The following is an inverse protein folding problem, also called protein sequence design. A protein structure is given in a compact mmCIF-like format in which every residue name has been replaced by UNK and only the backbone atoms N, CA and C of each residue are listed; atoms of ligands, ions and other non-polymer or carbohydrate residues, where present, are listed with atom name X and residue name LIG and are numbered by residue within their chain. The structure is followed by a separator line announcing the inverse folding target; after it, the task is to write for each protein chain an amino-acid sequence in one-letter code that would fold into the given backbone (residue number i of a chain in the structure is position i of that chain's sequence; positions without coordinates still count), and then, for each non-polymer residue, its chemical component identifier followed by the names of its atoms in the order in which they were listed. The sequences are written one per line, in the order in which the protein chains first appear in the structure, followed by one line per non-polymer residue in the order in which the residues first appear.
data_IF_255255270233
#
_entry.id   IF_255255270233
#
_cell.length_a   1.000
_cell.length_b   1.000
_cell.length_c   1.000
_cell.angle_alpha   90.00
_cell.angle_beta   90.00
_cell.angle_gamma   90.00
#
_symmetry.space_group_name_H-M   'P 1'
#
loop_
_entity.id
_entity.type
_entity.pdbx_description
1 polymer ?
#
# COMPACT_ATOMS: atom_id res chain seq x y z
N UNK A 1 1.53 -10.72 12.56
CA UNK A 1 1.58 -10.69 10.63
C UNK A 1 3.12 -9.98 10.79
N UNK A 2 3.86 -11.26 9.97
CA UNK A 2 5.50 -10.48 9.49
C UNK A 2 4.40 -9.06 8.53
N UNK A 3 6.13 -8.25 8.42
CA UNK A 3 6.36 -6.98 8.22
C UNK A 3 6.12 -7.79 6.50
N UNK A 4 5.35 -6.58 5.80
CA UNK A 4 5.29 -7.27 4.26
C UNK A 4 6.84 -6.86 3.61
N UNK A 5 7.52 -7.37 2.47
CA UNK A 5 8.57 -6.88 1.81
C UNK A 5 8.76 -5.65 1.45
N UNK A 6 7.81 -5.48 0.76
CA UNK A 6 7.28 -3.86 0.24
C UNK A 6 5.85 -3.05 0.45
N UNK A 7 5.71 -1.71 0.43
CA UNK A 7 4.51 -1.16 0.22
C UNK A 7 4.49 -0.78 -1.07
N UNK A 8 3.15 -0.42 -1.83
CA UNK A 8 2.77 0.33 -3.03
C UNK A 8 2.49 1.47 -2.87
N UNK A 9 3.20 2.37 -3.57
CA UNK A 9 2.41 4.23 -3.33
C UNK A 9 1.35 3.98 -3.71
N UNK A 10 0.23 4.52 -3.36
CA UNK A 10 -0.93 4.67 -4.37
C UNK A 10 -0.81 6.05 -4.78
N UNK A 11 -0.03 6.31 -4.69
CA UNK A 11 -0.03 8.05 -5.47
C UNK A 11 1.03 8.07 -6.86
N UNK A 12 1.86 6.84 -6.85
CA UNK A 12 2.90 6.57 -8.19
C UNK A 12 2.67 4.98 -8.72
N UNK A 13 2.19 4.26 -7.82
CA UNK A 13 1.61 3.02 -8.14
C UNK A 13 3.23 2.25 -8.06
N UNK A 14 4.41 2.59 -7.42
CA UNK A 14 5.57 1.93 -7.33
C UNK A 14 5.87 1.34 -6.15
N UNK A 15 6.77 0.79 -6.17
CA UNK A 15 7.10 -0.39 -4.73
C UNK A 15 7.97 0.71 -4.07
N UNK A 16 7.66 0.49 -2.07
CA UNK A 16 8.76 0.68 -1.72
C UNK A 16 9.47 0.42 -0.71
N UNK A 17 10.30 0.47 -0.29
CA UNK A 17 10.94 -0.44 0.70
C UNK A 17 11.62 0.65 1.79
N UNK A 18 11.43 1.52 1.89
CA UNK A 18 11.55 2.81 2.92
C UNK A 18 10.56 2.96 4.16
N UNK A 19 9.70 2.22 4.79
CA UNK A 19 8.87 2.37 5.51
C UNK A 19 9.11 1.35 7.36
N UNK A 20 8.42 2.14 7.99
CA UNK A 20 8.32 1.57 9.54
C UNK A 20 7.04 0.73 9.46
N UNK A 21 7.20 -0.57 9.93
CA UNK A 21 5.82 -1.48 10.26
C UNK A 21 5.58 -1.41 11.91
N UNK A 22 4.60 -1.48 12.09
CA UNK A 22 4.48 -2.16 13.70
C UNK A 22 2.64 -3.04 13.56
N UNK A 23 3.13 -3.64 14.60
CA UNK A 23 1.53 -4.24 15.04
C UNK A 23 0.47 -4.76 13.91
N UNK A 24 1.11 -5.15 12.69
CA UNK A 24 0.68 -5.18 11.48
C UNK A 24 -0.30 -3.89 10.60
N UNK A 25 0.26 -2.87 10.89
CA UNK A 25 0.25 -1.39 10.15
C UNK A 25 1.41 -0.89 9.82
N UNK A 26 1.20 0.26 8.82
CA UNK A 26 2.65 1.44 8.61
C UNK A 26 2.33 2.44 9.75
N UNK A 27 3.33 2.78 10.17
CA UNK A 27 3.93 3.76 11.17
C UNK A 27 4.45 5.03 10.21
N UNK A 28 4.94 4.36 9.76
CA UNK A 28 6.18 5.29 8.19
C UNK A 28 6.07 5.09 7.41
N UNK A 29 6.17 5.91 6.40
CA UNK A 29 6.80 5.47 5.07
C UNK A 29 7.42 6.83 4.43
N UNK A 30 8.18 6.29 3.28
CA UNK A 30 8.66 7.57 2.69
C UNK A 30 9.03 6.70 0.91
N UNK A 31 8.58 7.56 -0.03
CA UNK A 31 8.34 6.98 -1.35
C UNK A 31 9.61 7.90 -1.89
N UNK A 32 10.63 6.91 -2.46
CA UNK A 32 11.74 7.45 -3.25
C UNK A 32 11.74 8.25 -4.43
N UNK A 33 10.43 7.81 -5.11
CA UNK A 33 9.59 8.18 -5.99
C UNK A 33 9.47 9.30 -6.84
N UNK A 34 7.83 9.44 -5.91
CA UNK A 34 7.57 11.06 -5.69
C UNK A 34 7.71 11.52 -4.95
N UNK A 35 8.33 11.01 -3.86
CA UNK A 35 8.53 11.90 -2.32
C UNK A 35 7.32 11.78 -0.96
N UNK A 36 6.38 11.31 -1.39
CA UNK A 36 5.16 10.91 -0.54
C UNK A 36 5.43 10.54 0.54
N UNK A 37 4.76 10.88 1.63
CA UNK A 37 5.49 10.87 3.24
C UNK A 37 4.54 10.12 4.19
N UNK A 38 3.14 10.27 3.40
CA UNK A 38 2.27 9.71 4.03
C UNK A 38 1.41 8.31 3.83
N UNK A 39 1.81 8.14 4.81
CA UNK A 39 1.66 6.46 5.13
C UNK A 39 0.41 5.94 4.96
N UNK A 40 -0.88 6.75 4.77
CA UNK A 40 -2.37 6.29 4.50
C UNK A 40 -2.17 6.08 3.01
N UNK A 41 -1.12 6.63 2.47
CA UNK A 41 -1.21 6.96 0.80
C UNK A 41 -0.09 5.37 0.36
N UNK A 42 -0.05 4.61 1.39
CA UNK A 42 0.99 3.09 0.73
C UNK A 42 0.01 1.90 1.13
N UNK A 43 -0.22 0.79 0.76
CA UNK A 43 -0.80 -0.29 0.86
C UNK A 43 -0.01 -1.71 0.93
N UNK A 44 -0.28 -2.76 1.04
CA UNK A 44 0.17 -3.57 1.12
C UNK A 44 -0.28 -4.49 -0.09
N UNK A 45 0.36 -5.59 -0.58
CA UNK A 45 0.08 -6.27 -2.09
C UNK A 45 -1.34 -7.00 -1.49
N UNK A 46 -1.44 -7.09 -0.84
CA UNK A 46 -3.04 -7.87 0.02
C UNK A 46 -3.81 -6.83 -0.03
N UNK A 47 -3.42 -5.88 0.55
CA UNK A 47 -4.45 -4.62 0.85
C UNK A 47 -5.36 -4.18 -0.95
N UNK A 48 -3.94 -3.59 -1.85
CA UNK A 48 -4.34 -3.36 -3.05
C UNK A 48 -4.72 -4.03 -3.81
N UNK A 49 -4.86 -5.68 -3.82
CA UNK A 49 -5.67 -6.67 -4.20
C UNK A 49 -7.13 -6.66 -3.84
N UNK A 50 -7.57 -6.55 -2.05
CA UNK A 50 -8.57 -6.16 -1.77
C UNK A 50 -8.83 -5.31 -2.31
N UNK A 51 -8.81 -4.57 -2.25
CA UNK A 51 -9.56 -2.90 -2.74
C UNK A 51 -9.78 -3.20 -4.76
N UNK A 52 -8.95 -3.41 -5.45
CA UNK A 52 -9.48 -4.10 -6.65
C UNK A 52 -10.48 -5.11 -6.67
N UNK A 53 -10.50 -6.35 -5.59
CA UNK A 53 -11.72 -7.31 -5.62
C UNK A 53 -12.81 -6.37 -5.28
N UNK A 54 -13.34 -5.30 -4.22
CA UNK A 54 -14.14 -4.53 -4.33
C UNK A 54 -14.73 -3.61 -5.28
N UNK A 55 -14.23 -3.01 -5.80
CA UNK A 55 -13.83 -2.44 -7.16
C UNK A 55 -14.72 -3.12 -8.16
N UNK A 56 -14.14 -4.30 -8.27
CA UNK A 56 -14.37 -5.04 -9.48
C UNK A 56 -15.99 -5.73 -9.19
N UNK A 57 -16.72 -5.78 -8.54
CA UNK A 57 -18.20 -6.51 -8.04
C UNK A 57 -18.83 -5.49 -8.51
N UNK A 58 -18.97 -4.96 -9.03
CA UNK A 58 -20.29 -3.54 -9.58
C UNK A 58 -21.00 -3.93 -11.30
N UNK A 59 -20.34 -4.91 -12.00
CA UNK A 59 -20.14 -5.26 -13.45
C UNK A 59 -21.38 -6.56 -13.48
N UNK A 60 -22.16 -7.11 -12.82
CA UNK A 60 -23.02 -8.14 -13.24
C UNK A 60 -24.17 -7.72 -13.50
N UNK A 61 -24.75 -6.90 -14.47
CA UNK A 61 -26.13 -7.23 -15.35
C UNK A 61 -26.08 -8.22 -16.32
#
# INVERSE_FOLDING_TARGET
MAAPDYLICLECETPTYTFEWREGRIVEALCATCGNDDPALFATEEDLEELLLRDHGEDEE
#
